data_IF_656156611778
#
_entry.id   IF_656156611778
#
_cell.length_a   1.000
_cell.length_b   1.000
_cell.length_c   1.000
_cell.angle_alpha   90.00
_cell.angle_beta   90.00
_cell.angle_gamma   90.00
#
_symmetry.space_group_name_H-M   'P 1'
#
loop_
_entity.id
_entity.type
_entity.pdbx_description
1 polymer ?
#
# COMPACT_ATOMS: atom_id res chain seq x y z
N UNK A 1 -21.69 -23.80 16.51
CA UNK A 1 -20.81 -23.39 16.43
C UNK A 1 -20.87 -24.13 14.73
N UNK A 2 -20.72 -23.04 13.69
CA UNK A 2 -20.61 -23.44 12.26
C UNK A 2 -19.42 -24.21 12.26
N UNK A 3 -19.50 -25.37 11.27
CA UNK A 3 -18.06 -25.86 10.70
C UNK A 3 -17.32 -24.74 9.94
N UNK A 4 -15.94 -25.30 10.28
CA UNK A 4 -15.06 -24.02 9.45
C UNK A 4 -14.88 -24.09 7.96
N UNK A 5 -15.09 -22.74 7.58
CA UNK A 5 -15.58 -22.44 5.92
C UNK A 5 -13.95 -22.78 5.35
N UNK A 6 -14.13 -23.84 4.42
CA UNK A 6 -12.70 -24.15 3.77
C UNK A 6 -12.65 -23.59 2.47
N UNK A 7 -11.40 -23.05 1.91
CA UNK A 7 -11.12 -22.52 0.25
C UNK A 7 -11.55 -24.22 -0.19
N UNK A 8 -12.42 -24.45 -1.27
CA UNK A 8 -12.16 -25.79 -2.17
C UNK A 8 -11.61 -25.66 -3.34
N UNK A 9 -12.00 -24.12 -3.92
CA UNK A 9 -10.88 -23.98 -5.15
C UNK A 9 -10.98 -22.47 -5.11
N UNK A 10 -9.80 -21.87 -6.18
CA UNK A 10 -9.74 -20.95 -6.79
C UNK A 10 -10.13 -20.80 -7.84
N UNK A 11 -10.56 -19.58 -8.55
CA UNK A 11 -10.63 -19.52 -9.93
C UNK A 11 -10.18 -17.76 -10.49
N UNK A 12 -9.73 -17.11 -11.42
CA UNK A 12 -9.44 -16.37 -11.92
C UNK A 12 -9.81 -15.73 -13.06
N UNK A 13 -10.89 -14.61 -13.65
CA UNK A 13 -11.13 -13.97 -14.54
C UNK A 13 -10.49 -12.72 -14.83
N UNK A 14 -9.74 -13.09 -16.10
CA UNK A 14 -8.96 -11.95 -16.84
C UNK A 14 -9.49 -10.59 -17.38
N UNK A 15 -10.19 -11.08 -18.11
CA UNK A 15 -11.45 -9.71 -18.56
C UNK A 15 -11.78 -8.86 -17.27
N UNK A 16 -12.23 -9.60 -16.35
CA UNK A 16 -12.58 -9.02 -15.43
C UNK A 16 -12.04 -8.19 -13.94
N UNK A 17 -10.81 -9.26 -14.28
CA UNK A 17 -9.72 -8.37 -13.09
C UNK A 17 -10.27 -9.45 -11.85
N UNK A 18 -10.90 -10.63 -11.40
CA UNK A 18 -11.23 -10.87 -10.72
C UNK A 18 -10.21 -12.17 -10.25
N UNK A 19 -10.64 -12.58 -8.73
CA UNK A 19 -10.65 -13.86 -8.20
C UNK A 19 -12.28 -14.37 -7.66
N UNK A 20 -12.38 -15.84 -7.86
CA UNK A 20 -13.50 -16.34 -6.81
C UNK A 20 -13.04 -17.44 -6.33
N UNK A 21 -13.37 -17.00 -5.09
CA UNK A 21 -12.74 -17.80 -4.30
C UNK A 21 -13.69 -19.23 -3.49
N UNK A 22 -13.79 -20.04 -4.31
CA UNK A 22 -14.92 -21.20 -3.77
C UNK A 22 -14.85 -21.90 -2.89
N UNK A 23 -16.12 -22.08 -2.05
CA UNK A 23 -16.01 -23.22 -0.53
C UNK A 23 -16.09 -24.17 -0.67
N UNK A 24 -16.28 -24.69 0.33
CA UNK A 24 -16.89 -26.26 0.65
C UNK A 24 -18.20 -26.45 0.97
N UNK A 25 -18.92 -25.36 1.28
CA UNK A 25 -20.09 -25.11 1.65
C UNK A 25 -20.98 -23.53 1.67
N UNK A 26 -21.94 -23.29 1.35
CA UNK A 26 -22.75 -22.70 1.58
C UNK A 26 -22.57 -21.26 3.04
N UNK A 27 -22.19 -20.37 2.61
CA UNK A 27 -22.09 -19.53 4.14
C UNK A 27 -23.41 -19.10 4.20
N UNK A 28 -24.16 -18.86 5.30
CA UNK A 28 -25.38 -18.45 5.77
C UNK A 28 -24.66 -16.53 6.19
N UNK A 29 -26.09 -15.80 5.55
CA UNK A 29 -25.61 -14.45 5.22
C UNK A 29 -25.01 -13.46 6.76
N UNK A 30 -25.36 -14.16 7.71
CA UNK A 30 -24.72 -13.55 8.75
C UNK A 30 -23.36 -13.83 9.41
N UNK A 31 -23.02 -14.88 8.65
CA UNK A 31 -21.68 -15.86 9.13
C UNK A 31 -20.30 -14.68 8.55
N UNK A 32 -19.49 -14.24 9.65
CA UNK A 32 -18.46 -13.60 9.63
C UNK A 32 -17.80 -14.48 9.31
N UNK A 33 -16.64 -14.05 8.68
CA UNK A 33 -15.49 -14.92 8.21
C UNK A 33 -14.43 -14.06 7.95
N UNK A 34 -12.67 -14.63 7.83
CA UNK A 34 -11.53 -13.73 7.54
C UNK A 34 -10.93 -14.36 6.61
N UNK A 35 -10.98 -13.62 4.67
CA UNK A 35 -10.13 -14.17 4.14
C UNK A 35 -8.61 -13.37 4.22
N UNK A 36 -7.79 -14.55 3.99
CA UNK A 36 -6.42 -14.19 4.23
C UNK A 36 -5.53 -14.79 2.97
N UNK A 37 -5.38 -13.69 2.07
CA UNK A 37 -4.62 -13.94 0.88
C UNK A 37 -3.11 -13.41 0.69
N UNK A 38 -2.39 -14.17 0.46
CA UNK A 38 -1.15 -14.24 0.40
C UNK A 38 -0.47 -14.59 -1.39
N UNK A 39 0.03 -13.46 -1.65
CA UNK A 39 0.55 -12.88 -3.24
C UNK A 39 1.71 -12.32 -3.26
N UNK A 40 2.10 -12.58 -4.33
CA UNK A 40 3.46 -11.59 -4.90
C UNK A 40 3.14 -10.75 -5.99
N UNK A 41 3.56 -9.24 -6.52
CA UNK A 41 3.31 -9.02 -7.52
C UNK A 41 4.61 -7.76 -7.91
N UNK A 42 4.62 -7.12 -8.88
CA UNK A 42 5.96 -6.14 -9.27
C UNK A 42 5.21 -5.06 -9.45
N UNK A 43 5.73 -3.65 -9.04
CA UNK A 43 5.62 -2.54 -8.61
C UNK A 43 6.05 -2.01 -10.36
N UNK A 44 5.16 -1.68 -11.55
CA UNK A 44 5.69 -1.03 -12.55
C UNK A 44 5.75 0.42 -12.92
N UNK A 45 6.77 1.02 -14.02
CA UNK A 45 6.63 2.29 -14.14
C UNK A 45 5.81 3.16 -14.75
N UNK A 46 4.44 2.77 -14.77
CA UNK A 46 3.37 3.38 -15.21
C UNK A 46 2.27 4.11 -14.50
N UNK A 47 2.60 5.01 -13.10
CA UNK A 47 2.20 5.70 -12.48
C UNK A 47 0.38 4.97 -12.11
N UNK A 48 0.36 3.58 -12.12
CA UNK A 48 -0.92 3.58 -11.59
C UNK A 48 -1.37 1.78 -10.44
N UNK A 49 -2.00 2.24 -9.48
CA UNK A 49 -1.80 1.33 -8.71
C UNK A 49 -0.44 1.86 -7.56
N UNK A 50 0.03 0.77 -7.42
CA UNK A 50 1.28 0.35 -6.80
C UNK A 50 2.60 0.41 -7.88
N UNK A 51 3.27 1.73 -7.78
CA UNK A 51 4.03 2.17 -9.05
C UNK A 51 5.41 1.99 -8.62
N UNK A 52 6.93 2.07 -9.13
CA UNK A 52 7.92 2.55 -9.05
C UNK A 52 8.76 3.69 -9.83
N UNK A 53 8.71 4.65 -9.04
CA UNK A 53 9.38 5.47 -10.17
C UNK A 53 11.02 6.28 -9.34
N UNK A 54 11.86 5.88 -10.48
CA UNK A 54 13.24 6.56 -10.08
C UNK A 54 13.94 7.23 -11.22
N UNK A 55 14.98 7.90 -11.00
CA UNK A 55 15.82 9.12 -11.90
C UNK A 55 17.19 8.19 -12.24
N UNK A 56 17.77 8.29 -13.41
CA UNK A 56 18.88 7.83 -13.01
C UNK A 56 19.54 9.69 -13.20
N UNK A 57 20.13 9.73 -12.27
CA UNK A 57 21.65 10.68 -12.99
C UNK A 57 22.77 10.13 -13.19
N UNK A 58 23.22 10.93 -14.16
CA UNK A 58 24.40 10.07 -14.95
C UNK A 58 25.44 11.52 -14.28
N UNK A 59 26.26 11.05 -13.21
CA UNK A 59 27.29 11.80 -12.57
C UNK A 59 28.81 11.33 -13.43
N UNK A 60 29.50 11.61 -14.03
CA UNK A 60 30.42 10.90 -14.89
C UNK A 60 30.63 9.48 -15.92
N UNK A 61 31.36 8.80 -15.23
CA UNK A 61 31.45 7.49 -15.58
C UNK A 61 30.45 6.74 -14.82
N UNK A 62 29.51 7.53 -13.61
CA UNK A 62 28.92 6.41 -12.56
C UNK A 62 27.17 6.99 -12.76
N UNK A 63 26.35 5.78 -12.77
CA UNK A 63 25.05 5.69 -12.75
C UNK A 63 24.35 5.47 -11.32
N UNK A 64 24.27 7.25 -11.00
CA UNK A 64 23.51 6.96 -9.53
C UNK A 64 21.86 6.99 -9.16
N UNK A 65 21.54 6.20 -9.03
CA UNK A 65 19.74 5.88 -8.86
C UNK A 65 19.98 7.18 -7.34
N UNK A 66 19.30 8.60 -7.50
CA UNK A 66 19.33 9.24 -6.45
C UNK A 66 18.15 9.48 -6.18
N UNK A 67 16.71 9.06 -6.95
CA UNK A 67 15.17 8.69 -6.45
C UNK A 67 14.93 7.72 -6.52
N UNK A 68 14.51 6.93 -5.88
CA UNK A 68 14.07 5.65 -5.04
C UNK A 68 12.44 6.04 -4.53
N UNK A 69 11.50 5.47 -5.72
CA UNK A 69 10.34 5.79 -5.04
C UNK A 69 9.11 4.22 -5.28
N UNK A 70 8.66 4.25 -4.61
CA UNK A 70 7.42 3.49 -4.83
C UNK A 70 6.18 4.67 -3.66
N UNK A 71 5.16 4.31 -4.63
CA UNK A 71 4.07 5.07 -4.79
C UNK A 71 2.94 4.43 -5.18
N UNK A 72 1.49 4.88 -4.65
CA UNK A 72 0.26 4.74 -5.04
C UNK A 72 -0.67 5.14 -5.94
N UNK A 73 -1.19 5.40 -6.61
CA UNK A 73 -1.87 6.28 -7.45
C UNK A 73 -3.64 4.67 -7.97
N UNK A 74 -4.24 5.21 -7.22
CA UNK A 74 -5.41 3.95 -7.39
C UNK A 74 -6.49 4.46 -7.62
N UNK A 75 -6.50 5.66 -8.31
CA UNK A 75 -8.14 6.01 -8.66
C UNK A 75 -7.81 5.92 -10.26
N UNK A 76 -9.28 5.44 -10.99
CA UNK A 76 -10.57 5.21 -10.25
C UNK A 76 -10.06 3.22 -9.75
N UNK A 77 -9.30 2.25 -10.14
CA UNK A 77 -9.49 1.19 -9.95
C UNK A 77 -7.66 0.14 -9.73
N UNK A 78 -6.89 1.28 -9.48
CA UNK A 78 -5.66 0.57 -9.37
C UNK A 78 -5.42 0.00 -8.22
N UNK A 79 -6.20 0.25 -6.78
CA UNK A 79 -5.90 -0.73 -5.73
C UNK A 79 -5.84 -2.41 -6.07
N UNK A 80 -6.65 -2.70 -7.00
CA UNK A 80 -7.09 -4.17 -7.17
C UNK A 80 -5.66 -4.67 -8.07
N UNK A 81 -4.32 -3.80 -8.26
CA UNK A 81 -3.36 -4.48 -9.12
C UNK A 81 -2.33 -4.81 -7.77
N UNK A 82 -2.42 -4.24 -7.01
CA UNK A 82 -1.40 -4.19 -5.59
C UNK A 82 -1.93 -5.03 -4.42
N UNK A 83 -3.31 -4.98 -4.18
CA UNK A 83 -3.90 -5.28 -3.12
C UNK A 83 -5.37 -6.20 -3.11
N UNK A 84 -5.47 -7.22 -3.06
CA UNK A 84 -6.76 -7.94 -3.42
C UNK A 84 -7.84 -7.07 -2.36
N UNK A 85 -8.75 -6.30 -2.89
CA UNK A 85 -9.66 -5.65 -2.58
C UNK A 85 -11.47 -5.91 -3.18
N UNK A 86 -12.74 -5.59 -2.64
CA UNK A 86 -13.80 -4.68 -3.30
C UNK A 86 -13.41 -3.63 -3.82
N UNK A 87 -12.60 -3.43 -5.24
CA UNK A 87 -12.60 -2.25 -5.82
C UNK A 87 -13.32 -1.22 -6.64
N UNK A 88 -14.38 -1.10 -5.49
CA UNK A 88 -15.73 -0.62 -6.18
C UNK A 88 -15.42 0.66 -5.17
N UNK A 89 -16.30 2.00 -5.25
CA UNK A 89 -16.64 3.11 -4.56
C UNK A 89 -17.10 3.10 -2.77
N UNK A 90 -18.28 2.26 -3.10
CA UNK A 90 -19.05 2.19 -2.30
C UNK A 90 -18.76 0.83 -1.33
N UNK A 91 -18.17 0.54 -1.40
CA UNK A 91 -17.34 -0.73 -0.59
C UNK A 91 -16.26 -0.36 0.38
N UNK A 92 -16.69 0.28 1.04
CA UNK A 92 -15.57 1.46 2.00
C UNK A 92 -15.46 -0.14 2.56
N UNK A 93 -14.24 0.07 3.38
CA UNK A 93 -13.29 -0.44 4.81
C UNK A 93 -12.37 0.35 5.43
N UNK A 94 -11.97 -0.36 6.19
CA UNK A 94 -11.25 0.17 7.31
C UNK A 94 -9.40 -0.51 6.66
N UNK A 95 -8.62 0.13 7.17
CA UNK A 95 -7.12 -0.10 6.37
C UNK A 95 -6.43 0.01 7.86
N UNK A 96 -5.49 -1.39 7.86
CA UNK A 96 -3.99 -1.32 8.56
C UNK A 96 -3.01 -1.43 8.00
N UNK A 97 -2.17 -1.20 7.61
CA UNK A 97 -1.14 -1.05 6.87
C UNK A 97 -0.05 -1.27 7.34
N UNK A 98 0.76 -2.44 7.50
CA UNK A 98 1.95 -2.98 8.01
C UNK A 98 2.89 -3.07 6.97
N UNK A 99 4.00 -2.71 6.77
CA UNK A 99 5.05 -2.16 5.46
C UNK A 99 6.50 -2.50 6.24
N UNK A 100 7.32 -3.48 5.42
CA UNK A 100 8.30 -4.41 5.81
C UNK A 100 9.68 -3.17 4.54
N UNK A 101 10.03 -1.97 4.65
CA UNK A 101 10.78 -1.48 4.23
C UNK A 101 12.67 -1.48 4.23
N UNK A 102 12.99 -0.58 3.53
CA UNK A 102 14.29 -0.80 3.63
C UNK A 102 14.49 0.40 4.87
N UNK A 103 15.58 0.33 6.11
CA UNK A 103 15.80 1.37 7.19
C UNK A 103 16.20 3.21 6.42
N UNK A 104 16.70 2.88 5.47
CA UNK A 104 17.41 4.22 4.91
C UNK A 104 15.87 4.54 3.79
N UNK A 105 14.66 4.43 3.99
CA UNK A 105 13.74 5.26 3.18
C UNK A 105 12.56 5.37 4.73
N UNK A 106 11.74 6.20 4.25
CA UNK A 106 10.56 6.85 4.55
C UNK A 106 9.74 6.45 3.98
N UNK A 107 8.44 5.77 5.59
CA UNK A 107 7.22 5.14 4.69
C UNK A 107 6.18 6.23 5.17
N UNK A 108 5.02 6.32 3.70
CA UNK A 108 3.67 7.08 4.27
C UNK A 108 2.54 6.66 3.75
N UNK A 109 1.58 6.63 4.88
CA UNK A 109 0.03 6.14 4.58
C UNK A 109 -0.61 6.92 4.87
N UNK A 110 -2.09 6.96 5.04
CA UNK A 110 -3.27 7.35 5.32
C UNK A 110 -3.36 7.35 6.35
N UNK A 111 -3.09 7.01 7.21
CA UNK A 111 -2.67 7.38 8.70
C UNK A 111 -1.20 7.72 9.55
N UNK A 112 -1.41 7.92 10.91
CA UNK A 112 -0.34 8.21 11.45
C UNK A 112 0.50 7.08 12.12
N UNK A 113 2.17 6.86 11.89
CA UNK A 113 3.11 5.74 12.57
C UNK A 113 2.14 5.28 13.90
N UNK A 114 1.86 3.63 14.17
CA UNK A 114 1.55 3.37 15.62
C UNK A 114 2.75 3.17 16.14
N UNK A 115 3.89 2.25 15.36
CA UNK A 115 4.89 2.01 15.53
C UNK A 115 5.90 1.68 14.74
N UNK A 116 7.36 1.66 15.10
CA UNK A 116 8.42 1.21 13.59
C UNK A 116 9.33 0.38 14.93
N UNK A 117 9.23 -1.02 14.32
CA UNK A 117 10.20 -1.94 14.91
C UNK A 117 11.39 -2.56 13.47
N UNK A 118 12.76 -2.69 14.48
CA UNK A 118 13.54 -3.43 13.20
C UNK A 118 13.13 -4.71 13.07
N UNK A 119 12.96 -4.98 11.48
CA UNK A 119 12.72 -6.08 11.29
C UNK A 119 13.30 -7.55 11.10
N UNK A 120 14.75 -7.03 10.29
CA UNK A 120 15.90 -7.72 10.12
C UNK A 120 16.70 -6.88 10.11
N UNK A 121 18.21 -6.72 10.23
CA UNK A 121 19.25 -6.25 9.56
C UNK A 121 19.07 -5.52 8.17
N UNK A 122 18.68 -4.04 8.09
CA UNK A 122 18.44 -3.08 7.27
C UNK A 122 17.38 -2.73 6.66
N UNK A 123 16.49 -3.31 7.42
CA UNK A 123 15.01 -3.25 7.38
C UNK A 123 14.00 -2.62 8.29
N UNK A 124 13.18 -1.48 8.53
CA UNK A 124 12.31 -1.53 9.58
C UNK A 124 10.88 -2.20 8.94
N UNK A 125 10.20 -2.62 10.06
CA UNK A 125 8.87 -2.81 9.77
C UNK A 125 7.71 -1.58 10.45
N UNK A 126 6.84 -0.75 10.07
CA UNK A 126 6.43 0.18 9.93
C UNK A 126 4.98 -0.21 10.33
N UNK A 127 3.94 -0.10 11.21
CA UNK A 127 2.79 0.24 11.30
C UNK A 127 1.99 1.05 11.87
N UNK A 128 0.92 1.49 10.74
CA UNK A 128 0.04 2.27 10.60
C UNK A 128 -1.41 2.25 11.33
N UNK A 129 -1.88 3.70 12.24
CA UNK A 129 -2.99 3.19 12.78
C UNK A 129 -4.08 3.12 11.70
N UNK A 130 -4.95 1.96 12.39
CA UNK A 130 -6.26 2.11 11.52
C UNK A 130 -6.97 3.26 11.02
N UNK A 131 -7.27 3.00 9.55
CA UNK A 131 -8.02 4.29 8.82
C UNK A 131 -9.47 4.46 9.20
N UNK A 132 -10.10 5.64 9.17
CA UNK A 132 -11.33 5.63 9.49
C UNK A 132 -12.38 4.78 8.00
N UNK A 133 -13.45 4.58 7.80
CA UNK A 133 -13.91 3.74 6.54
C UNK A 133 -14.23 4.77 5.27
N UNK A 134 -13.01 3.75 4.16
CA UNK A 134 -13.05 4.82 2.86
C UNK A 134 -12.95 3.93 1.88
N UNK A 135 -13.26 4.16 1.05
CA UNK A 135 -13.35 3.37 -0.45
C UNK A 135 -11.60 3.29 -0.85
N UNK A 136 -11.88 2.11 -1.85
CA UNK A 136 -10.10 1.69 -1.69
C UNK A 136 -9.05 2.38 -2.74
N UNK A 137 -9.75 2.98 -3.79
CA UNK A 137 -9.09 4.28 -4.23
C UNK A 137 -8.61 5.14 -3.24
N UNK A 138 -8.34 5.38 -2.23
CA UNK A 138 -8.45 6.50 -1.44
C UNK A 138 -6.96 5.90 -0.22
N UNK A 139 -6.80 4.39 -0.67
CA UNK A 139 -5.35 3.63 0.41
C UNK A 139 -4.37 4.50 -0.61
N UNK A 140 -3.23 4.62 0.10
CA UNK A 140 -2.18 5.47 -0.47
C UNK A 140 -1.10 4.93 0.37
N UNK A 141 -0.10 4.49 -0.20
CA UNK A 141 1.57 4.10 0.50
C UNK A 141 2.53 4.86 -0.43
N UNK A 142 3.15 5.44 0.36
CA UNK A 142 4.71 6.00 -0.65
C UNK A 142 5.88 5.82 0.64
N UNK A 143 7.11 5.01 -0.10
CA UNK A 143 8.28 4.67 0.24
C UNK A 143 9.15 5.26 -1.09
N UNK A 144 9.93 6.56 -0.19
CA UNK A 144 10.57 7.20 -0.84
C UNK A 144 11.97 7.56 0.41
N UNK A 145 13.24 8.23 -0.48
CA UNK A 145 13.97 9.04 0.00
C UNK A 145 14.09 10.88 0.12
N UNK A 146 13.14 10.99 0.23
CA UNK A 146 12.45 12.35 -0.08
C UNK A 146 13.13 13.06 1.65
N UNK A 147 13.45 14.80 1.47
CA UNK A 147 13.57 14.88 2.97
C UNK A 147 12.40 15.21 3.19
N UNK A 148 12.15 15.25 4.57
CA UNK A 148 11.02 15.85 4.90
C UNK A 148 11.03 16.49 6.42
N UNK A 149 10.33 17.81 6.08
CA UNK A 149 10.08 19.06 7.26
C UNK A 149 9.30 19.18 7.71
N UNK A 150 9.11 19.39 9.00
CA UNK A 150 7.64 19.90 9.83
C UNK A 150 7.44 21.01 9.72
N UNK A 151 6.10 21.32 9.18
CA UNK A 151 5.91 23.65 9.67
C UNK A 151 4.78 23.36 10.37
N UNK A 152 4.14 24.43 10.91
CA UNK A 152 2.77 24.77 11.72
C UNK A 152 2.48 25.35 10.95
N UNK A 153 1.50 25.16 9.79
CA UNK A 153 0.51 26.05 9.42
C UNK A 153 -0.70 26.27 10.06
N UNK A 154 -1.18 27.67 10.32
CA UNK A 154 -1.90 28.00 10.89
C UNK A 154 -3.24 27.97 9.97
N UNK A 155 -4.04 27.36 11.19
CA UNK A 155 -5.33 26.55 10.71
C UNK A 155 -5.60 25.02 10.43
N UNK A 156 -4.14 24.56 10.07
CA UNK A 156 -3.96 23.07 9.85
C UNK A 156 -3.10 22.92 10.75
N UNK A 157 -2.75 22.84 11.86
CA UNK A 157 -1.70 22.75 12.62
C UNK A 157 -0.21 21.99 11.81
N UNK A 158 0.45 21.03 12.77
CA UNK A 158 1.33 20.44 12.57
C UNK A 158 1.28 19.59 10.66
N UNK A 159 2.10 20.25 9.74
CA UNK A 159 1.96 19.26 8.28
C UNK A 159 3.46 19.21 8.13
N UNK A 160 3.78 17.93 7.57
CA UNK A 160 4.89 17.28 7.16
C UNK A 160 4.88 17.45 5.62
N UNK A 161 5.54 18.27 4.74
CA UNK A 161 6.61 18.41 3.66
C UNK A 161 7.32 17.59 3.52
N UNK A 162 7.28 17.36 2.27
CA UNK A 162 8.08 15.99 1.74
C UNK A 162 8.90 16.72 0.70
N UNK A 163 9.34 16.72 0.33
CA UNK A 163 10.23 17.23 -1.13
C UNK A 163 11.19 16.46 -1.62
N UNK A 164 11.82 17.00 -2.48
CA UNK A 164 12.91 16.35 -3.33
C UNK A 164 13.90 17.46 -3.08
N UNK A 165 14.87 17.29 -2.27
CA UNK A 165 15.93 18.05 -1.78
C UNK A 165 16.94 18.50 -3.03
N UNK A 166 16.81 19.55 -3.57
CA UNK A 166 17.52 19.97 -4.82
C UNK A 166 18.45 20.47 -3.77
N UNK A 167 19.49 20.31 -3.87
CA UNK A 167 21.25 20.96 -3.31
C UNK A 167 21.09 21.59 -4.49
N UNK A 168 20.75 23.06 -3.83
CA UNK A 168 21.59 24.29 -5.15
C UNK A 168 22.79 24.17 -4.66
#
# INVERSE_FOLDING_TARGET
MSKPVGVSRISSNSERETITVHLNRTMFPEEEFMLRIKYRGLAIMDEYGLYESWDKVKSGTLIQTNLLILASRNFPTGARSWFSCFDEPDKKATFELKVNHPSRLNVYSNSEVERTIIASPGRNLTLFKKTYSRPTYQVALSVNNFASQSIDVKGFGKVVLISISREN
#
